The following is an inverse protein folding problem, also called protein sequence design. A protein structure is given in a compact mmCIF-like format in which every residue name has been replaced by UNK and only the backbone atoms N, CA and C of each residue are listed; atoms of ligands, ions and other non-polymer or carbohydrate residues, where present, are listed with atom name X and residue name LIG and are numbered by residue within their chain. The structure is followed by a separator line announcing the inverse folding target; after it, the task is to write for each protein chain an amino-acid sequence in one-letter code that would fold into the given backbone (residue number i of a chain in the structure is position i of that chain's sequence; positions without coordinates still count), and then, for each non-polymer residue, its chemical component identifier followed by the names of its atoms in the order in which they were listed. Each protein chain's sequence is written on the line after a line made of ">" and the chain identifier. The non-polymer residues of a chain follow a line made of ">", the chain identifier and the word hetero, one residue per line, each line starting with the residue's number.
data_IF_165124182282
#
_entry.id   IF_165124182282
#
_cell.length_a   1.000
_cell.length_b   1.000
_cell.length_c   1.000
_cell.angle_alpha   90.00
_cell.angle_beta   90.00
_cell.angle_gamma   90.00
#
_symmetry.space_group_name_H-M   'P 1'
#
loop_
_entity.id
_entity.type
_entity.pdbx_description
1 polymer ?
#
# COMPACT_ATOMS: atom_id res chain seq x y z
N UNK A 1 -12.59 30.87 -20.21
CA UNK A 1 -13.24 29.52 -19.56
C UNK A 1 -11.31 29.28 -19.00
N UNK A 2 -11.42 28.74 -17.66
CA UNK A 2 -9.93 28.36 -17.48
C UNK A 2 -9.36 27.27 -18.09
N UNK A 3 -8.27 27.22 -18.44
CA UNK A 3 -7.29 25.93 -19.26
C UNK A 3 -7.20 25.19 -18.21
N UNK A 4 -6.65 25.09 -17.20
CA UNK A 4 -7.16 24.36 -15.99
C UNK A 4 -8.11 23.19 -16.38
N UNK A 5 -9.19 23.87 -15.77
CA UNK A 5 -10.46 23.46 -15.68
C UNK A 5 -10.89 22.69 -17.35
N UNK A 6 -10.79 23.32 -18.43
CA UNK A 6 -10.86 22.63 -19.26
C UNK A 6 -9.88 20.99 -19.68
N UNK A 7 -8.74 21.44 -19.45
CA UNK A 7 -8.05 20.24 -19.19
C UNK A 7 -8.57 19.27 -18.22
N UNK A 8 -8.75 18.93 -17.12
CA UNK A 8 -9.43 18.21 -16.33
C UNK A 8 -10.27 17.76 -16.68
N UNK A 9 -11.22 18.26 -17.86
CA UNK A 9 -12.73 17.94 -18.32
C UNK A 9 -12.14 16.83 -19.44
N UNK A 10 -11.04 17.15 -19.84
CA UNK A 10 -10.64 16.33 -20.64
C UNK A 10 -9.83 14.44 -19.84
N UNK A 11 -9.04 15.11 -19.08
CA UNK A 11 -8.11 14.14 -18.34
C UNK A 11 -9.83 13.39 -17.56
N UNK A 12 -10.90 13.72 -17.23
CA UNK A 12 -11.52 12.97 -17.07
C UNK A 12 -12.64 12.06 -17.92
N UNK A 13 -12.82 13.07 -18.94
CA UNK A 13 -13.62 12.27 -20.55
C UNK A 13 -12.99 11.09 -20.32
N UNK A 14 -10.78 11.27 -20.86
CA UNK A 14 -10.11 10.23 -21.15
C UNK A 14 -10.77 8.88 -20.33
N UNK A 15 -10.35 8.92 -19.08
CA UNK A 15 -10.59 8.41 -17.58
C UNK A 15 -11.82 7.06 -17.82
N UNK A 16 -12.58 8.04 -18.12
CA UNK A 16 -14.42 7.57 -17.86
C UNK A 16 -14.00 6.68 -19.55
N UNK A 17 -14.03 6.94 -20.44
CA UNK A 17 -13.67 6.09 -21.83
C UNK A 17 -13.00 5.02 -21.65
N UNK A 18 -11.88 4.74 -20.92
CA UNK A 18 -10.97 4.02 -20.28
C UNK A 18 -11.56 3.23 -19.59
N UNK A 19 -12.24 3.77 -18.69
CA UNK A 19 -12.90 2.69 -17.34
C UNK A 19 -14.09 2.05 -17.83
N UNK A 20 -14.50 2.56 -19.20
CA UNK A 20 -15.80 1.64 -19.91
C UNK A 20 -15.53 0.75 -20.69
N UNK A 21 -14.00 0.52 -21.69
CA UNK A 21 -13.53 -0.05 -22.50
C UNK A 21 -13.06 -1.25 -21.41
N UNK A 22 -12.11 -0.93 -20.20
CA UNK A 22 -11.85 -1.88 -19.11
C UNK A 22 -12.96 -2.94 -18.32
N UNK A 23 -14.46 -2.25 -18.53
CA UNK A 23 -15.25 -3.10 -18.30
C UNK A 23 -16.11 -3.98 -19.16
N UNK A 24 -15.79 -3.79 -20.31
CA UNK A 24 -16.26 -4.48 -21.28
C UNK A 24 -15.29 -5.65 -21.92
N UNK A 25 -14.34 -5.42 -21.16
CA UNK A 25 -13.04 -6.52 -21.71
C UNK A 25 -13.35 -7.60 -20.76
N UNK A 26 -13.05 -9.33 -21.03
CA UNK A 26 -12.71 -10.01 -19.69
C UNK A 26 -11.20 -9.73 -19.38
N UNK A 27 -11.37 -10.38 -18.00
CA UNK A 27 -10.63 -9.93 -17.05
C UNK A 27 -9.36 -10.40 -18.08
N UNK A 28 -9.22 -11.64 -18.41
CA UNK A 28 -7.84 -12.24 -18.74
C UNK A 28 -7.58 -11.31 -20.09
N UNK A 29 -8.43 -10.93 -21.07
CA UNK A 29 -8.11 -9.67 -22.11
C UNK A 29 -7.41 -8.42 -21.50
N UNK A 30 -8.17 -7.75 -21.12
CA UNK A 30 -7.46 -6.68 -19.71
C UNK A 30 -6.04 -6.81 -19.35
N UNK A 31 -5.89 -7.96 -18.48
CA UNK A 31 -4.45 -8.26 -17.89
C UNK A 31 -3.41 -8.71 -18.98
N UNK A 32 -3.71 -9.40 -20.19
CA UNK A 32 -2.86 -8.90 -21.05
C UNK A 32 -2.36 -8.37 -21.87
N UNK A 33 -3.61 -7.12 -22.00
CA UNK A 33 -3.12 -5.83 -22.02
C UNK A 33 -2.66 -4.96 -21.47
N UNK A 34 -2.76 -5.08 -19.84
CA UNK A 34 -1.52 -4.65 -18.67
C UNK A 34 -0.17 -5.39 -18.52
N UNK A 35 -0.37 -6.16 -19.33
CA UNK A 35 1.04 -7.18 -19.32
C UNK A 35 1.74 -6.40 -20.94
N UNK A 36 1.11 -6.40 -21.87
CA UNK A 36 1.72 -5.89 -22.62
C UNK A 36 2.46 -4.39 -22.68
N UNK A 37 1.17 -3.60 -21.83
CA UNK A 37 2.02 -2.10 -21.59
C UNK A 37 3.26 -2.01 -20.57
N UNK A 38 3.42 -3.19 -19.57
CA UNK A 38 4.35 -3.42 -18.97
C UNK A 38 5.21 -3.46 -19.57
N UNK A 39 5.36 -4.33 -20.65
CA UNK A 39 6.54 -4.95 -21.71
C UNK A 39 7.04 -3.66 -22.01
N UNK A 40 6.20 -2.75 -23.20
CA UNK A 40 6.37 -1.38 -23.75
C UNK A 40 7.47 -0.80 -22.75
N UNK A 41 6.87 -0.63 -21.48
CA UNK A 41 7.50 0.53 -21.05
C UNK A 41 8.94 0.34 -20.43
N UNK A 42 8.64 -1.61 -19.86
CA UNK A 42 10.40 -1.82 -19.61
C UNK A 42 11.21 -1.99 -20.51
N UNK A 43 10.73 -2.50 -21.88
CA UNK A 43 11.45 -3.08 -23.22
C UNK A 43 11.99 -1.99 -24.09
N UNK A 44 10.89 -0.98 -23.75
CA UNK A 44 10.71 0.23 -25.38
C UNK A 44 11.07 1.71 -25.21
N UNK A 45 10.63 2.00 -23.54
CA UNK A 45 10.92 3.48 -22.90
C UNK A 45 12.19 3.22 -22.16
N UNK A 46 13.08 4.69 -22.60
CA UNK A 46 14.12 4.91 -22.24
C UNK A 46 14.18 4.50 -20.60
N UNK A 47 14.96 4.06 -19.95
CA UNK A 47 15.13 3.32 -18.21
C UNK A 47 15.33 4.51 -17.69
N UNK A 48 16.12 6.01 -18.06
CA UNK A 48 15.79 7.55 -17.63
C UNK A 48 14.76 7.84 -17.19
N UNK A 49 13.51 7.60 -18.51
CA UNK A 49 12.01 8.15 -17.73
C UNK A 49 11.16 7.03 -16.98
N UNK A 50 11.31 5.58 -16.44
CA UNK A 50 10.88 4.86 -16.17
C UNK A 50 11.01 5.12 -14.59
N UNK A 51 12.07 5.93 -14.09
CA UNK A 51 12.63 5.63 -12.70
C UNK A 51 13.17 4.27 -12.60
N UNK A 52 13.83 3.79 -13.49
CA UNK A 52 14.44 2.02 -13.44
C UNK A 52 15.51 2.25 -12.82
N UNK A 53 16.51 3.32 -12.56
CA UNK A 53 17.82 3.38 -11.71
C UNK A 53 17.12 3.63 -10.23
N UNK A 54 16.03 4.43 -9.53
CA UNK A 54 15.31 4.06 -8.38
C UNK A 54 15.51 2.78 -7.98
N UNK A 55 14.29 2.07 -8.71
CA UNK A 55 14.33 1.14 -8.57
C UNK A 55 15.37 -0.02 -8.33
N UNK A 56 16.16 -0.01 -9.44
CA UNK A 56 17.61 -0.52 -9.13
C UNK A 56 18.07 -0.42 -8.11
N UNK A 57 18.48 0.74 -7.45
CA UNK A 57 19.54 0.81 -6.15
C UNK A 57 18.38 0.73 -5.19
N UNK A 58 17.31 0.64 -5.41
CA UNK A 58 16.12 0.27 -3.93
C UNK A 58 16.55 -1.08 -3.56
N UNK A 59 16.16 -2.01 -5.00
CA UNK A 59 16.36 -3.44 -5.04
C UNK A 59 18.10 -4.13 -4.47
N UNK A 60 18.66 -3.22 -4.90
CA UNK A 60 20.09 -3.63 -4.62
C UNK A 60 20.62 -3.26 -3.02
N UNK A 61 19.87 -2.28 -2.65
CA UNK A 61 19.81 -1.68 -1.02
C UNK A 61 19.24 -2.94 -0.23
N UNK A 62 17.65 -3.29 -0.62
CA UNK A 62 17.29 -4.12 -0.02
C UNK A 62 17.91 -5.86 0.11
N UNK A 63 18.36 -6.28 -1.02
CA UNK A 63 18.74 -7.71 -1.57
C UNK A 63 19.88 -7.62 -1.16
N UNK A 64 20.84 -6.82 -1.44
CA UNK A 64 22.64 -6.76 -1.86
C UNK A 64 22.68 -7.69 -2.41
N UNK A 65 23.75 -8.57 -2.55
CA UNK A 65 24.22 -9.59 -3.53
C UNK A 65 23.52 -10.80 -3.57
N UNK A 66 22.01 -11.15 -2.87
CA UNK A 66 21.15 -12.29 -3.20
C UNK A 66 20.52 -12.14 -4.40
N UNK A 67 19.88 -10.97 -4.98
CA UNK A 67 20.13 -10.78 -6.27
C UNK A 67 20.52 -10.17 -7.29
N UNK A 68 21.07 -11.20 -8.78
CA UNK A 68 21.97 -10.81 -9.63
C UNK A 68 20.86 -9.87 -10.72
N UNK A 69 21.81 -9.21 -11.75
CA UNK A 69 21.55 -8.11 -12.41
C UNK A 69 19.98 -8.31 -13.23
N UNK A 70 19.82 -9.76 -13.60
CA UNK A 70 18.74 -10.62 -14.32
C UNK A 70 18.04 -10.43 -13.55
N UNK A 71 18.06 -11.13 -12.43
CA UNK A 71 16.53 -11.00 -11.32
C UNK A 71 16.15 -9.81 -10.98
N UNK A 72 16.83 -8.60 -11.14
CA UNK A 72 16.70 -7.34 -10.34
C UNK A 72 15.91 -6.71 -11.64
N UNK A 73 16.24 -7.36 -12.85
CA UNK A 73 15.39 -7.05 -14.17
C UNK A 73 13.91 -7.30 -13.95
N UNK A 74 14.01 -8.18 -14.07
CA UNK A 74 12.65 -9.15 -13.67
C UNK A 74 11.77 -8.71 -12.79
N UNK A 75 12.06 -8.71 -11.61
CA UNK A 75 11.56 -7.93 -10.22
C UNK A 75 11.00 -6.69 -10.30
N UNK A 76 11.56 -5.48 -11.62
CA UNK A 76 11.64 -4.45 -11.92
C UNK A 76 10.20 -4.36 -12.84
N UNK A 77 10.59 -5.43 -13.86
CA UNK A 77 9.49 -5.77 -14.85
C UNK A 77 8.38 -5.99 -14.04
N UNK A 78 8.33 -7.04 -13.50
CA UNK A 78 7.00 -7.71 -12.73
C UNK A 78 6.61 -6.71 -11.78
N UNK A 79 7.20 -5.48 -10.89
CA UNK A 79 6.63 -4.52 -10.65
C UNK A 79 5.66 -3.71 -11.62
N UNK A 80 6.23 -3.37 -12.86
CA UNK A 80 5.55 -3.06 -13.55
C UNK A 80 3.87 -3.51 -14.07
N UNK A 81 4.36 -4.89 -14.16
CA UNK A 81 3.14 -5.28 -15.11
C UNK A 81 2.03 -5.57 -13.38
N UNK A 82 2.57 -5.90 -12.48
CA UNK A 82 2.11 -5.96 -11.14
C UNK A 82 0.91 -4.45 -11.31
N UNK A 83 1.88 -3.30 -11.37
CA UNK A 83 0.88 -2.22 -11.25
C UNK A 83 0.29 -2.04 -12.09
N UNK A 84 0.32 -2.44 -13.57
CA UNK A 84 -1.03 -2.29 -14.55
C UNK A 84 -2.15 -3.37 -14.11
N UNK A 85 -1.74 -4.35 -14.05
CA UNK A 85 -2.48 -5.28 -13.47
C UNK A 85 -3.65 -5.19 -12.05
N UNK A 86 -3.00 -3.92 -11.18
CA UNK A 86 -3.62 -3.33 -10.04
C UNK A 86 -4.86 -2.91 -10.63
N UNK A 87 -4.78 -1.56 -11.86
CA UNK A 87 -5.36 -0.80 -12.15
C UNK A 87 -6.80 -1.42 -12.78
N UNK A 88 -6.49 -2.71 -13.89
CA UNK A 88 -7.30 -3.95 -14.17
C UNK A 88 -8.15 -3.70 -13.15
N UNK A 89 -7.42 -4.31 -12.00
CA UNK A 89 -8.49 -4.83 -10.70
C UNK A 89 -9.05 -3.76 -10.13
N UNK A 90 -8.88 -3.04 -9.72
CA UNK A 90 -9.37 -1.75 -9.20
C UNK A 90 -10.71 -1.37 -10.30
N UNK A 91 -10.55 -1.43 -11.62
CA UNK A 91 -11.87 -0.88 -12.03
C UNK A 91 -13.06 -2.45 -12.27
N UNK A 92 -12.37 -3.87 -11.86
CA UNK A 92 -13.54 -4.88 -12.23
C UNK A 92 -13.71 -5.02 -10.45
N UNK A 93 -13.03 -4.76 -9.76
CA UNK A 93 -13.01 -4.94 -7.83
C UNK A 93 -15.20 -4.48 -7.53
N UNK A 94 -15.42 -3.30 -7.74
CA UNK A 94 -17.10 -3.61 -7.45
C UNK A 94 -17.69 -4.12 -7.67
N UNK A 95 -17.77 -4.95 -8.84
CA UNK A 95 -18.63 -5.99 -9.77
C UNK A 95 -18.03 -7.35 -9.63
N UNK A 96 -16.98 -7.75 -9.01
CA UNK A 96 -16.10 -8.93 -8.99
C UNK A 96 -16.27 -9.12 -7.43
N UNK A 97 -15.65 -8.38 -6.51
CA UNK A 97 -15.54 -8.81 -4.95
C UNK A 97 -16.52 -8.51 -4.30
N UNK A 98 -17.31 -9.44 -3.72
CA UNK A 98 -18.83 -9.58 -2.66
C UNK A 98 -18.77 -10.56 -1.97
N UNK A 99 -19.38 -10.60 -1.02
CA UNK A 99 -19.89 -11.46 0.51
C UNK A 99 -19.72 -12.93 0.55
N UNK A 100 -20.37 -12.97 -1.07
CA UNK A 100 -21.07 -14.37 -0.91
C UNK A 100 -19.99 -15.38 -1.81
N UNK A 101 -18.94 -14.46 -2.19
CA UNK A 101 -17.83 -14.86 -3.46
C UNK A 101 -16.94 -14.54 -3.40
N UNK A 102 -16.55 -14.20 -1.82
CA UNK A 102 -15.08 -13.81 -1.11
C UNK A 102 -14.46 -14.54 -1.06
N UNK A 103 -14.29 -16.15 -0.85
CA UNK A 103 -13.81 -17.38 -1.04
C UNK A 103 -13.03 -17.72 -1.81
N UNK A 104 -13.73 -17.47 -3.12
CA UNK A 104 -13.35 -18.22 -4.86
C UNK A 104 -12.45 -16.97 -4.90
N UNK A 105 -12.34 -15.98 -4.52
CA UNK A 105 -11.12 -14.71 -4.63
C UNK A 105 -10.01 -14.52 -3.24
N UNK A 106 -10.39 -14.23 -2.77
CA UNK A 106 -9.62 -14.19 -1.39
C UNK A 106 -8.76 -15.75 -0.38
N UNK A 107 -7.56 -15.85 -0.29
CA UNK A 107 -7.29 -16.41 0.85
C UNK A 107 -6.90 -15.83 1.92
N UNK A 108 -6.80 -16.69 3.00
CA UNK A 108 -6.54 -15.55 4.44
C UNK A 108 -5.47 -16.32 4.98
N UNK A 109 -4.44 -15.93 5.62
CA UNK A 109 -3.26 -15.91 6.09
C UNK A 109 -3.29 -14.59 7.64
N UNK A 110 -3.23 -15.10 9.00
CA UNK A 110 -3.63 -14.74 10.29
C UNK A 110 -4.85 -14.09 10.35
N UNK A 111 -5.75 -14.35 9.64
CA UNK A 111 -7.20 -13.90 9.76
C UNK A 111 -8.21 -13.76 11.46
N UNK A 112 -7.58 -14.80 12.20
CA UNK A 112 -8.14 -15.06 13.38
C UNK A 112 -7.75 -13.99 14.32
N UNK A 113 -6.42 -13.67 14.27
CA UNK A 113 -5.48 -12.40 15.41
C UNK A 113 -6.41 -11.05 14.46
N UNK A 114 -5.70 -11.07 13.62
CA UNK A 114 -6.74 -9.54 12.73
C UNK A 114 -8.21 -9.29 13.20
N UNK A 115 -9.42 -10.71 13.02
CA UNK A 115 -10.28 -10.75 13.88
C UNK A 115 -10.51 -9.72 15.13
N UNK A 116 -9.48 -10.50 16.06
CA UNK A 116 -9.54 -10.34 16.82
C UNK A 116 -9.24 -8.86 17.50
N UNK A 117 -8.39 -8.56 17.17
CA UNK A 117 -7.69 -6.97 16.75
C UNK A 117 -8.94 -6.11 16.54
N UNK A 118 -9.26 -6.23 15.40
CA UNK A 118 -10.78 -5.44 15.12
C UNK A 118 -12.09 -5.53 15.72
N UNK A 119 -12.36 -6.81 16.86
CA UNK A 119 -13.41 -6.93 17.54
C UNK A 119 -13.05 -6.47 19.06
N UNK A 120 -11.54 -6.02 19.20
CA UNK A 120 -10.87 -6.18 20.49
C UNK A 120 -12.09 -4.86 21.27
N UNK A 121 -12.72 -4.06 20.56
CA UNK A 121 -13.00 -2.58 21.68
C UNK A 121 -11.90 -1.83 21.61
N UNK A 122 -10.84 -1.82 20.88
CA UNK A 122 -10.01 -1.08 20.73
C UNK A 122 -9.63 -0.19 19.80
N UNK A 123 -9.22 1.21 19.50
CA UNK A 123 -9.37 1.71 18.29
C UNK A 123 -7.85 0.38 17.37
N UNK A 124 -8.02 0.90 16.05
CA UNK A 124 -6.90 -0.25 15.34
C UNK A 124 -6.15 0.81 14.12
N UNK A 125 -4.76 0.66 14.19
CA UNK A 125 -4.07 1.19 13.15
C UNK A 125 -3.93 0.07 12.58
N UNK A 126 -4.38 0.07 10.59
CA UNK A 126 -4.29 -0.99 9.83
C UNK A 126 -2.70 -0.20 9.05
N UNK A 127 -1.92 -1.47 9.24
CA UNK A 127 -0.75 -0.73 8.41
C UNK A 127 0.20 -1.43 7.29
N UNK A 128 -0.09 -0.92 5.98
CA UNK A 128 0.40 -1.56 4.97
C UNK A 128 1.67 -0.63 4.36
N UNK A 129 1.70 -1.74 2.78
CA UNK A 129 3.28 -0.29 2.56
C UNK A 129 2.13 -0.39 0.77
N UNK A 130 2.77 0.11 -0.37
CA UNK A 130 2.57 0.46 -1.46
C UNK A 130 3.44 -1.06 -2.02
N UNK A 131 2.58 -2.12 -1.47
CA UNK A 131 2.62 -3.48 -2.00
C UNK A 131 1.25 -4.11 -2.22
N UNK A 132 1.25 -4.97 -2.91
CA UNK A 132 0.13 -5.86 -3.57
C UNK A 132 -1.17 -4.77 -4.00
N UNK A 133 -2.25 -5.19 -4.11
CA UNK A 133 -3.00 -4.64 -4.04
C UNK A 133 -3.78 -3.79 -2.98
N UNK A 134 -3.41 -2.51 -2.56
CA UNK A 134 -3.78 -2.28 -1.31
C UNK A 134 -5.58 -1.39 -1.25
N UNK A 135 -5.99 -1.46 -2.64
CA UNK A 135 -7.37 -1.03 -2.57
C UNK A 135 -8.34 -2.20 -2.22
N UNK A 136 -7.63 -3.65 -2.52
CA UNK A 136 -8.54 -4.95 -2.76
C UNK A 136 -8.48 -4.86 -0.64
N UNK A 137 -7.35 -4.81 -0.29
CA UNK A 137 -7.24 -5.13 1.24
C UNK A 137 -8.64 -4.48 2.04
N UNK A 138 -8.80 -2.86 1.43
CA UNK A 138 -9.17 -2.22 2.20
C UNK A 138 -10.97 -2.29 1.50
N UNK A 139 -11.06 -2.55 0.48
CA UNK A 139 -12.34 -2.70 0.15
C UNK A 139 -13.02 -4.44 0.79
N UNK A 140 -12.25 -5.02 1.23
CA UNK A 140 -12.63 -6.15 1.78
C UNK A 140 -12.68 -5.81 3.19
N UNK A 141 -12.24 -5.66 4.11
CA UNK A 141 -12.42 -4.78 5.28
C UNK A 141 -14.22 -4.33 5.32
N UNK A 142 -14.58 -3.33 4.63
CA UNK A 142 -15.24 -2.60 4.30
C UNK A 142 -16.38 -2.81 4.10
N UNK A 143 -16.01 -4.54 3.53
CA UNK A 143 -17.25 -5.50 2.92
C UNK A 143 -17.78 -6.20 3.97
N UNK A 144 -16.75 -6.97 4.54
CA UNK A 144 -17.21 -7.72 6.41
C UNK A 144 -17.56 -6.93 7.09
N UNK A 145 -17.76 -5.63 7.03
CA UNK A 145 -18.41 -4.62 8.30
C UNK A 145 -17.51 -4.07 8.98
N UNK A 146 -16.28 -3.89 8.95
CA UNK A 146 -15.00 -3.26 9.24
C UNK A 146 -14.18 -1.96 8.62
N UNK A 147 -15.29 -1.15 8.33
CA UNK A 147 -15.08 -0.21 7.52
C UNK A 147 -13.92 0.63 8.19
N UNK A 148 -13.12 1.85 7.45
CA UNK A 148 -11.96 1.94 8.21
C UNK A 148 -11.69 3.72 7.64
N UNK A 149 -10.93 4.61 8.16
CA UNK A 149 -10.69 5.64 7.59
C UNK A 149 -9.38 5.84 6.72
N UNK A 150 -9.11 6.00 5.54
CA UNK A 150 -8.05 5.55 4.59
C UNK A 150 -7.65 7.41 4.17
N UNK A 151 -6.36 7.39 4.93
CA UNK A 151 -5.33 8.60 4.38
C UNK A 151 -4.75 8.19 3.33
N UNK A 152 -5.32 9.42 2.70
CA UNK A 152 -5.08 9.66 1.05
C UNK A 152 -4.58 10.97 0.75
N UNK A 153 -3.91 11.52 -0.10
CA UNK A 153 -3.46 12.74 -0.97
C UNK A 153 -4.86 13.06 -2.14
N UNK A 154 -5.07 14.26 -1.74
CA UNK A 154 -5.93 14.45 -2.63
C UNK A 154 -5.36 14.34 -4.50
N UNK A 155 -6.28 13.99 -5.33
CA UNK A 155 -5.95 14.37 -6.76
C UNK A 155 -5.98 15.63 -7.07
N UNK A 156 -5.12 16.32 -8.12
CA UNK A 156 -5.06 17.52 -8.37
C UNK A 156 -6.64 17.88 -9.50
N UNK A 157 -6.77 16.95 -9.99
CA UNK A 157 -8.04 16.73 -10.61
C UNK A 157 -8.99 16.54 -9.80
N UNK A 158 -10.23 17.30 -9.71
CA UNK A 158 -11.25 17.47 -9.08
C UNK A 158 -12.21 16.10 -9.18
N UNK A 159 -12.67 15.96 -10.54
CA UNK A 159 -13.78 14.79 -10.72
C UNK A 159 -12.94 13.52 -10.99
N UNK A 160 -11.73 13.40 -11.21
CA UNK A 160 -10.62 11.97 -11.01
C UNK A 160 -10.54 11.81 -9.27
N UNK A 161 -10.75 12.79 -8.18
CA UNK A 161 -10.48 12.54 -6.93
C UNK A 161 -12.01 12.33 -6.18
N UNK A 162 -12.60 12.79 -6.84
CA UNK A 162 -14.71 12.51 -6.39
C UNK A 162 -14.80 11.31 -7.16
N UNK A 163 -14.22 10.60 -8.10
CA UNK A 163 -14.47 9.30 -8.59
C UNK A 163 -13.78 7.89 -7.48
N UNK A 164 -12.44 8.23 -7.35
CA UNK A 164 -11.90 7.68 -6.42
C UNK A 164 -11.95 7.47 -5.01
N UNK A 165 -12.92 9.11 -4.27
CA UNK A 165 -13.36 8.90 -3.02
C UNK A 165 -14.65 8.06 -3.20
N UNK A 166 -15.71 8.08 -4.01
CA UNK A 166 -17.37 7.55 -4.15
C UNK A 166 -16.45 5.81 -4.61
N UNK A 167 -15.61 5.52 -5.01
CA UNK A 167 -15.11 4.11 -5.09
C UNK A 167 -14.76 3.45 -4.12
N UNK A 168 -13.73 4.14 -3.03
CA UNK A 168 -13.08 4.22 -1.56
C UNK A 168 -14.47 3.68 -0.49
N UNK A 169 -15.65 4.74 -0.54
CA UNK A 169 -16.36 4.95 0.10
C UNK A 169 -17.36 3.83 -0.13
N UNK A 170 -17.56 3.58 -0.93
CA UNK A 170 -18.71 2.07 -1.48
C UNK A 170 -18.32 1.14 -0.91
N UNK A 171 -17.87 0.87 0.52
CA UNK A 171 -18.18 -0.31 0.78
C UNK A 171 -18.08 0.22 2.28
N UNK A 172 -18.47 1.67 2.68
CA UNK A 172 -18.44 1.72 3.93
C UNK A 172 -17.39 2.26 4.77
N UNK A 173 -16.27 2.80 3.93
CA UNK A 173 -14.93 3.03 4.35
C UNK A 173 -14.87 4.56 4.45
N UNK A 174 -14.16 5.44 5.06
CA UNK A 174 -13.82 6.82 4.55
C UNK A 174 -12.84 7.27 4.02
N UNK A 175 -12.68 8.47 2.87
CA UNK A 175 -11.69 8.98 2.71
C UNK A 175 -11.33 10.02 3.71
N UNK A 176 -9.80 10.05 3.83
CA UNK A 176 -9.46 11.45 4.74
C UNK A 176 -8.52 11.94 4.05
N UNK A 177 -8.50 13.58 3.42
CA UNK A 177 -7.21 14.17 3.02
C UNK A 177 -6.15 14.09 3.66
N UNK A 178 -4.74 13.96 3.31
CA UNK A 178 -3.93 13.91 4.25
C UNK A 178 -3.57 15.39 4.80
N UNK A 179 -3.56 16.22 4.25
CA UNK A 179 -3.84 18.21 4.66
C UNK A 179 -4.73 17.90 5.67
N UNK A 180 -4.22 17.67 7.03
CA UNK A 180 -5.30 18.11 8.26
C UNK A 180 -5.78 16.44 8.85
N UNK A 181 -5.23 15.70 8.15
CA UNK A 181 -5.31 14.21 8.67
C UNK A 181 -5.00 13.51 9.88
N UNK A 182 -3.83 14.32 10.82
CA UNK A 182 -3.57 14.19 12.58
C UNK A 182 -4.87 14.33 13.10
N UNK A 183 -5.48 15.59 13.07
CA UNK A 183 -6.66 15.86 13.80
C UNK A 183 -7.33 14.91 13.36
N UNK A 184 -8.11 14.47 12.39
CA UNK A 184 -8.99 13.43 12.53
C UNK A 184 -8.81 12.33 12.70
N UNK A 185 -7.41 11.83 12.30
CA UNK A 185 -6.52 10.31 12.96
C UNK A 185 -6.59 10.23 14.40
N UNK A 186 -6.39 11.52 15.56
CA UNK A 186 -6.72 11.54 17.05
C UNK A 186 -8.12 11.63 17.14
N UNK A 187 -9.08 11.79 16.96
CA UNK A 187 -10.64 12.07 16.88
C UNK A 187 -10.82 10.16 16.33
N UNK A 188 -10.35 9.52 15.10
CA UNK A 188 -10.71 8.19 15.30
C UNK A 188 -10.48 7.34 16.26
N UNK A 189 -9.09 7.46 16.78
CA UNK A 189 -8.30 6.94 17.81
C UNK A 189 -9.43 6.95 19.31
N UNK A 190 -9.63 8.65 19.45
CA UNK A 190 -10.19 8.42 20.70
C UNK A 190 -11.13 7.70 20.81
N UNK A 191 -12.52 7.59 19.55
CA UNK A 191 -13.82 6.94 19.51
C UNK A 191 -13.86 5.28 19.02
N UNK A 192 -12.56 4.44 19.70
CA UNK A 192 -12.15 3.26 19.06
C UNK A 192 -12.45 2.70 17.92
N UNK A 193 -12.24 3.73 17.11
CA UNK A 193 -12.03 3.65 15.36
C UNK A 193 -10.89 3.11 14.77
N UNK A 194 -10.85 2.65 13.50
CA UNK A 194 -9.98 2.08 13.08
C UNK A 194 -9.65 3.01 11.48
N UNK A 195 -7.94 3.07 11.38
CA UNK A 195 -7.75 3.71 10.48
C UNK A 195 -6.70 3.21 9.41
N UNK A 196 -6.39 3.19 7.90
CA UNK A 196 -5.97 2.29 7.64
C UNK A 196 -4.58 3.49 7.21
N UNK A 197 -3.66 3.32 6.92
CA UNK A 197 -2.40 4.03 6.44
C UNK A 197 -1.25 3.20 5.29
N UNK A 198 -1.08 3.79 4.68
CA UNK A 198 0.31 3.20 3.82
C UNK A 198 2.11 3.92 4.91
N UNK A 199 3.09 3.18 5.24
CA UNK A 199 3.68 3.57 6.18
C UNK A 199 5.12 3.58 5.36
N UNK A 200 5.35 2.97 4.03
CA UNK A 200 6.34 2.61 3.65
C UNK A 200 6.90 4.08 2.77
N UNK A 201 6.91 4.90 2.98
CA UNK A 201 7.34 6.59 2.44
C UNK A 201 8.45 6.85 3.27
N UNK A 202 9.23 7.87 2.49
CA UNK A 202 10.79 8.72 3.16
C UNK A 202 9.69 9.57 4.31
N UNK A 203 9.71 10.01 5.32
CA UNK A 203 9.29 10.47 6.36
C UNK A 203 10.48 11.72 6.86
N UNK A 204 11.44 12.11 5.40
CA UNK A 204 12.43 13.19 5.45
C UNK A 204 12.76 13.40 6.80
N UNK A 205 13.10 14.50 7.17
CA UNK A 205 14.01 14.58 8.31
C UNK A 205 13.66 15.13 9.90
N UNK A 206 12.33 15.03 9.80
CA UNK A 206 11.59 14.49 10.99
C UNK A 206 11.44 13.66 10.93
N UNK A 207 11.58 12.70 10.51
CA UNK A 207 11.09 10.59 10.59
C UNK A 207 11.73 10.52 11.67
N UNK A 208 11.46 9.50 11.99
CA UNK A 208 12.10 8.50 13.28
C UNK A 208 13.36 7.25 12.19
N UNK A 209 14.61 7.30 12.32
CA UNK A 209 15.28 6.15 11.60
C UNK A 209 15.47 4.73 12.36
N UNK A 210 15.16 3.72 11.80
CA UNK A 210 14.69 2.64 12.42
C UNK A 210 15.52 1.91 10.42
N UNK A 211 15.34 0.54 10.83
CA UNK A 211 16.22 -0.40 9.49
C UNK A 211 15.01 -0.81 9.01
N UNK A 212 15.10 -0.55 7.42
CA UNK A 212 14.12 -1.48 6.98
C UNK A 212 15.29 -2.20 5.42
N UNK A 213 15.64 -3.45 5.37
CA UNK A 213 16.07 -4.31 4.80
C UNK A 213 17.17 -4.09 5.39
N UNK A 214 17.29 -3.88 6.74
CA UNK A 214 18.50 -4.05 7.64
C UNK A 214 19.45 -2.34 7.19
N UNK A 215 19.09 -1.33 6.33
CA UNK A 215 19.78 -0.46 5.86
C UNK A 215 18.03 0.86 6.86
N UNK A 216 19.12 2.31 7.60
CA UNK A 216 18.65 3.45 7.98
C UNK A 216 17.63 3.48 7.32
N UNK A 217 16.21 3.35 7.72
CA UNK A 217 15.17 4.37 6.62
C UNK A 217 14.25 5.38 7.34
N UNK A 218 13.82 6.66 6.50
CA UNK A 218 13.15 7.84 7.88
C UNK A 218 11.78 7.53 7.35
N UNK A 219 11.34 7.01 8.41
CA UNK A 219 9.82 6.25 9.15
C UNK A 219 8.78 7.75 9.53
N UNK A 220 7.95 7.43 9.40
CA UNK A 220 6.61 8.21 10.25
C UNK A 220 6.50 7.79 11.77
N UNK A 221 7.32 8.90 12.86
CA UNK A 221 6.79 8.57 14.03
C UNK A 221 5.78 8.74 14.39
N UNK A 222 5.05 9.32 13.72
CA UNK A 222 3.37 9.46 14.18
C UNK A 222 2.18 8.50 14.54
N UNK A 223 2.72 7.50 13.66
CA UNK A 223 2.44 5.93 13.87
C UNK A 223 2.23 5.52 15.02
N UNK A 224 4.09 4.96 15.62
CA UNK A 224 3.88 5.02 16.68
C UNK A 224 3.17 5.35 17.84
N UNK A 225 3.54 7.24 17.82
CA UNK A 225 2.84 8.11 18.73
C UNK A 225 1.37 7.81 18.92
N UNK A 226 0.64 7.77 17.98
CA UNK A 226 -0.93 7.51 17.77
C UNK A 226 -0.78 5.93 18.80
N UNK A 227 -0.32 5.45 18.15
CA UNK A 227 -0.40 3.26 19.13
C UNK A 227 -0.43 3.80 20.14
N UNK A 228 0.74 3.84 21.07
CA UNK A 228 1.15 4.58 22.44
C UNK A 228 0.17 5.49 22.98
N UNK A 229 -0.43 6.49 22.12
CA UNK A 229 -1.24 7.39 23.01
C UNK A 229 -2.74 7.14 22.97
N UNK A 230 -2.74 6.35 22.71
CA UNK A 230 -4.64 5.79 22.12
C UNK A 230 -4.78 4.35 22.34
N UNK A 231 -3.54 3.57 23.34
CA UNK A 231 -3.47 2.26 23.10
C UNK A 231 -3.91 1.62 21.69
N UNK A 232 -3.83 1.59 21.01
CA UNK A 232 -4.59 1.67 19.24
C UNK A 232 -3.43 0.57 19.19
N UNK A 233 -4.24 -0.81 18.83
CA UNK A 233 -3.60 -1.87 18.05
C UNK A 233 -3.00 -1.77 16.81
N UNK A 234 -2.06 -2.20 16.14
CA UNK A 234 -1.29 -2.12 15.10
C UNK A 234 -1.49 -3.48 14.54
N UNK A 235 -2.09 -3.70 13.78
CA UNK A 235 -2.09 -4.32 12.31
C UNK A 235 -1.72 -4.09 10.73
N UNK A 236 -0.15 -5.01 10.88
CA UNK A 236 0.33 -5.25 9.64
C UNK A 236 0.30 -6.24 8.55
N UNK A 237 -0.25 -5.72 7.40
CA UNK A 237 -0.97 -6.82 6.40
C UNK A 237 -1.09 -6.06 5.23
N UNK A 238 -2.06 -6.54 4.16
CA UNK A 238 -2.05 -6.75 2.68
C UNK A 238 -2.33 -7.29 2.04
N UNK A 239 -3.54 -7.50 0.54
CA UNK A 239 -3.39 -8.17 -0.39
C UNK A 239 -2.45 -8.57 -1.51
N UNK A 240 -2.13 -9.58 -1.44
CA UNK A 240 -1.15 -9.69 -2.92
C UNK A 240 -2.01 -10.33 -3.58
N UNK A 241 -1.36 -10.40 -4.77
CA UNK A 241 -2.34 -11.31 -6.04
C UNK A 241 -1.24 -12.61 -5.68
N UNK A 242 -2.06 -13.69 -5.73
CA UNK A 242 -1.27 -14.98 -6.00
C UNK A 242 -0.78 -15.13 -7.37
N UNK A 243 0.53 -16.34 -7.32
CA UNK A 243 1.29 -16.46 -8.54
C UNK A 243 0.09 -16.99 -9.21
N UNK A 244 0.20 -16.53 -11.35
CA UNK A 244 -0.22 -16.91 -12.45
C UNK A 244 -0.56 -18.65 -11.92
N UNK A 245 -0.05 -19.36 -11.41
CA UNK A 245 0.37 -20.90 -11.71
C UNK A 245 -1.45 -21.31 -10.09
N UNK A 246 -1.26 -20.27 -9.41
CA UNK A 246 -2.25 -20.99 -8.47
C UNK A 246 -3.56 -19.98 -8.81
N UNK A 247 -3.35 -19.52 -10.14
CA UNK A 247 -4.99 -18.62 -10.69
C UNK A 247 -5.93 -19.55 -11.87
N UNK A 248 -5.07 -20.97 -11.96
CA UNK A 248 -5.49 -21.99 -13.03
C UNK A 248 -7.17 -22.09 -12.66
N UNK A 249 -8.13 -21.58 -13.65
CA UNK A 249 -9.67 -21.93 -13.59
C UNK A 249 -10.18 -20.64 -12.87
N UNK A 250 -9.65 -19.93 -12.55
CA UNK A 250 -10.08 -18.72 -11.79
C UNK A 250 -10.95 -17.82 -12.52
N UNK A 251 -11.87 -17.27 -12.20
CA UNK A 251 -12.87 -16.20 -13.32
C UNK A 251 -12.28 -14.76 -12.76
N UNK A 252 -11.72 -14.68 -11.97
CA UNK A 252 -10.38 -13.22 -11.63
C UNK A 252 -9.70 -13.73 -10.72
N UNK A 253 -8.53 -12.17 -10.51
CA UNK A 253 -7.21 -12.57 -9.61
C UNK A 253 -7.49 -13.21 -8.33
N UNK A 254 -7.02 -13.83 -8.12
CA UNK A 254 -7.26 -14.38 -6.46
C UNK A 254 -6.20 -13.63 -5.67
N UNK A 255 -6.23 -13.33 -4.27
CA UNK A 255 -5.09 -12.33 -3.45
C UNK A 255 -4.96 -13.25 -1.82
N UNK A 256 -4.35 -13.23 -1.83
CA UNK A 256 -4.33 -13.77 -0.24
C UNK A 256 -3.93 -12.73 0.82
N UNK A 257 -5.16 -12.48 1.48
CA UNK A 257 -5.08 -11.17 2.59
C UNK A 257 -4.13 -11.85 3.74
N UNK A 258 -3.30 -11.16 3.97
CA UNK A 258 -2.30 -11.56 4.68
C UNK A 258 -2.38 -10.43 5.73
N UNK A 259 -2.51 -10.95 7.38
CA UNK A 259 -1.98 -10.24 8.32
C UNK A 259 -0.85 -11.05 9.09
N UNK A 260 0.56 -10.14 8.65
CA UNK A 260 1.88 -10.71 8.78
C UNK A 260 1.93 -10.37 10.58
N UNK A 261 1.44 -9.57 11.39
CA UNK A 261 1.81 -8.98 12.41
C UNK A 261 0.69 -8.10 13.30
N UNK A 262 -0.06 -8.30 14.39
CA UNK A 262 -0.80 -8.24 15.55
C UNK A 262 0.25 -7.56 16.63
N UNK A 263 0.59 -6.39 16.88
CA UNK A 263 1.00 -5.69 17.75
C UNK A 263 0.70 -4.75 18.63
N UNK A 264 0.98 -4.80 19.96
CA UNK A 264 -0.24 -4.11 21.21
C UNK A 264 1.28 -3.10 21.58
N UNK A 265 0.91 -1.85 21.78
CA UNK A 265 1.68 -1.19 21.75
C UNK A 265 1.85 -0.74 23.50
N UNK A 266 1.18 -1.43 23.85
CA UNK A 266 1.64 -1.65 25.67
C UNK A 266 2.51 -2.56 26.16
N UNK A 267 3.46 -3.33 24.95
CA UNK A 267 4.45 -4.32 25.32
C UNK A 267 5.93 -3.29 25.15
N UNK A 268 5.30 -2.06 24.83
CA UNK A 268 6.24 -1.12 24.18
C UNK A 268 6.55 0.12 24.76
N UNK A 269 6.25 0.36 26.00
CA UNK A 269 5.87 1.41 27.11
C UNK A 269 7.56 2.00 27.71
N UNK A 270 8.58 1.65 27.64
CA UNK A 270 10.09 1.73 27.87
C UNK A 270 10.66 2.72 27.07
N UNK A 271 11.70 3.93 27.75
CA UNK A 271 12.34 4.57 27.06
C UNK A 271 12.73 4.83 25.57
N UNK A 272 12.81 3.44 25.08
CA UNK A 272 12.89 3.10 23.76
C UNK A 272 11.61 2.63 23.14
N UNK A 273 10.97 2.82 23.87
CA UNK A 273 9.43 1.97 23.20
C UNK A 273 9.10 2.61 21.88
N UNK A 274 8.56 3.68 21.66
CA UNK A 274 8.71 4.55 20.26
C UNK A 274 9.41 3.78 18.99
N UNK A 275 10.80 3.69 19.36
CA UNK A 275 12.00 3.70 18.40
C UNK A 275 11.33 1.65 18.30
N UNK A 276 11.25 0.96 19.10
CA UNK A 276 11.07 -0.60 18.76
C UNK A 276 9.66 -0.79 18.41
N UNK A 277 8.44 0.18 18.64
CA UNK A 277 7.61 -0.20 18.28
C UNK A 277 7.53 -0.10 16.86
N UNK A 278 7.94 1.81 16.30
CA UNK A 278 8.24 1.74 14.67
C UNK A 278 9.56 0.86 14.01
N UNK A 279 10.46 -0.45 14.67
CA UNK A 279 11.12 -0.91 13.74
C UNK A 279 10.41 -2.36 13.99
N UNK A 280 9.41 -2.60 15.10
CA UNK A 280 8.49 -3.64 14.96
C UNK A 280 7.75 -3.77 13.57
N UNK A 281 6.91 -2.88 13.32
CA UNK A 281 6.19 -2.89 12.24
C UNK A 281 6.68 -2.50 11.02
N UNK A 282 7.83 -2.22 11.11
CA UNK A 282 8.53 -1.81 9.58
C UNK A 282 8.61 -2.96 9.18
N UNK A 283 9.67 -4.17 10.70
CA UNK A 283 10.23 -5.22 10.10
C UNK A 283 9.01 -6.42 9.34
N UNK A 284 7.49 -5.96 10.05
CA UNK A 284 6.51 -6.73 9.40
C UNK A 284 6.32 -6.13 8.28
N UNK A 285 6.32 -5.13 8.08
CA UNK A 285 5.99 -4.60 6.46
C UNK A 285 7.08 -5.49 5.50
N UNK A 286 8.51 -5.73 6.03
CA UNK A 286 9.57 -5.79 5.11
C UNK A 286 9.09 -7.60 4.62
N UNK A 287 8.61 -7.83 5.86
CA UNK A 287 8.82 -9.48 5.64
C UNK A 287 7.05 -9.98 4.81
N UNK A 288 6.13 -9.20 4.84
CA UNK A 288 5.31 -8.80 3.81
C UNK A 288 5.76 -8.80 2.19
N UNK A 289 6.63 -7.67 2.14
CA UNK A 289 7.26 -7.26 0.72
C UNK A 289 8.32 -8.56 0.39
N UNK A 290 8.97 -9.38 1.20
CA UNK A 290 9.57 -10.29 0.86
C UNK A 290 8.82 -11.48 0.56
N UNK A 291 7.65 -11.56 0.73
CA UNK A 291 6.66 -12.67 -0.37
C UNK A 291 7.20 -12.53 -1.73
N UNK A 292 6.23 -11.44 -1.78
CA UNK A 292 6.23 -10.90 -3.88
C UNK A 292 6.70 -10.02 -4.10
N UNK A 293 8.53 -9.37 -3.84
CA UNK A 293 8.89 -8.19 -3.88
C UNK A 293 8.51 -7.70 -4.99
N UNK A 294 8.63 -8.58 -6.68
CA UNK A 294 7.64 -7.96 -7.63
C UNK A 294 6.30 -6.73 -8.12
N UNK A 295 5.85 -7.39 -6.05
CA UNK A 295 4.37 -6.30 -6.46
C UNK A 295 4.84 -5.08 -5.05
N UNK A 296 5.93 -5.27 -5.01
CA UNK A 296 6.09 -3.83 -4.25
C UNK A 296 6.77 -2.90 -4.99
N UNK A 297 6.24 -1.23 -4.86
CA UNK A 297 6.65 -0.35 -5.68
C UNK A 297 7.86 0.24 -5.50
N UNK A 298 9.04 -0.08 -5.76
CA UNK A 298 10.05 0.00 -5.52
C UNK A 298 10.81 1.72 -6.25
N UNK A 299 10.20 1.94 -7.37
CA UNK A 299 10.08 3.42 -7.82
C UNK A 299 9.99 4.61 -6.55
N UNK A 300 9.64 4.45 -5.36
CA UNK A 300 9.52 5.01 -4.10
C UNK A 300 11.18 5.60 -3.91
N UNK A 301 11.46 6.61 -3.93
CA UNK A 301 12.91 7.26 -2.62
C UNK A 301 12.63 7.16 -1.41
N UNK A 302 12.53 5.14 -0.86
CA UNK A 302 12.58 4.85 0.64
C UNK A 302 13.34 5.82 1.25
N UNK A 303 14.70 5.69 1.02
CA UNK A 303 16.27 5.75 1.53
C UNK A 303 16.79 7.13 1.25
N UNK A 304 15.73 8.14 0.82
CA UNK A 304 15.64 9.65 0.25
C UNK A 304 16.78 10.26 1.36
N UNK A 305 16.40 10.09 2.78
CA UNK A 305 16.68 10.93 3.56
C UNK A 305 18.12 9.93 4.56
N UNK A 306 19.40 10.52 4.51
CA UNK A 306 20.10 10.30 5.41
C UNK A 306 19.89 10.68 6.48
N UNK A 307 20.40 9.73 7.78
CA UNK A 307 20.52 9.94 9.17
C UNK A 307 21.71 11.05 9.32
N UNK A 308 21.33 12.06 10.14
CA UNK A 308 22.67 12.70 10.26
C UNK A 308 24.11 12.72 11.17
N UNK A 309 24.79 11.71 10.59
CA UNK A 309 25.59 11.44 11.09
C UNK A 309 26.78 12.32 11.78
N UNK A 310 26.61 13.55 11.40
CA UNK A 310 27.19 14.81 12.26
C UNK A 310 26.99 14.96 13.89
N UNK A 311 26.04 14.45 14.22
CA UNK A 311 25.14 14.36 15.86
C UNK A 311 26.05 13.56 16.55
N UNK A 312 26.43 12.12 15.72
CA UNK A 312 27.18 11.11 16.99
C UNK A 312 28.63 11.13 17.01
N UNK A 313 29.43 12.29 16.23
CA UNK A 313 30.73 12.61 16.51
C UNK A 313 30.77 13.84 17.73
N UNK A 314 29.35 14.59 18.15
CA UNK A 314 29.50 15.19 19.39
C UNK A 314 29.09 14.73 20.58
N UNK A 315 28.58 13.85 20.61
CA UNK A 315 27.79 12.98 21.77
C UNK A 315 29.30 11.57 21.96
N UNK A 316 30.03 11.43 21.35
CA UNK A 316 31.06 10.76 22.12
C UNK A 316 32.23 11.66 22.26
#
# INVERSE_FOLDING_TARGET
>A
MDRRRIRYRIEYGVFQIFLFVMRCLPVRTANQMADGVAWILFHLIPRRMTRYQVARENLQRAFGNSLNDWQIDETIHGMWRHLFRMIVEIVHLPRRLRLYNCLDILDFTGRDDCVKAMCSGRPVLFLGGHFGNWEVSVNTFGHFGFPMSVVARALDNPWLHQWFRQFRESTGNRLIDKDGASSELMRIMERGGMASLLCDQDAGRSGLFVDFFGKPASTFKSIGLLALQYNALIVVGGAWRLPDAEQAGARWNRFNLTTEDVIDPADYQGVNGLTELTQRFTTSLENLIRRAPEQYFWVHRRWKTEPNTRRKARAA
#
